data_IF_327052024112
#
_entry.id   IF_327052024112
#
_cell.length_a   1.000
_cell.length_b   1.000
_cell.length_c   1.000
_cell.angle_alpha   90.00
_cell.angle_beta   90.00
_cell.angle_gamma   90.00
#
_symmetry.space_group_name_H-M   'P 1'
#
loop_
_entity.id
_entity.type
_entity.pdbx_description
1 polymer ?
#
# COMPACT_ATOMS: atom_id res chain seq x y z
N UNK A 1 -37.21 -43.68 -16.78
CA UNK A 1 -37.31 -43.01 -15.77
C UNK A 1 -36.35 -41.97 -15.93
N UNK A 2 -37.18 -40.60 -15.96
CA UNK A 2 -36.38 -39.08 -15.91
C UNK A 2 -35.58 -38.90 -15.22
N UNK A 3 -34.29 -38.59 -15.34
CA UNK A 3 -33.49 -37.90 -14.30
C UNK A 3 -33.47 -36.11 -14.56
N UNK A 4 -33.82 -36.10 -12.82
CA UNK A 4 -34.16 -34.84 -12.41
C UNK A 4 -33.40 -33.68 -13.01
N UNK A 5 -34.09 -32.93 -13.25
CA UNK A 5 -33.13 -31.27 -13.96
C UNK A 5 -32.20 -31.11 -12.78
N UNK A 6 -31.61 -30.71 -13.06
CA UNK A 6 -30.45 -29.32 -11.92
C UNK A 6 -30.68 -28.51 -12.10
N UNK A 7 -31.30 -27.96 -10.91
CA UNK A 7 -31.83 -26.58 -10.84
C UNK A 7 -30.51 -25.33 -10.71
N UNK A 8 -30.22 -24.90 -11.90
CA UNK A 8 -29.20 -23.89 -12.07
C UNK A 8 -28.94 -22.76 -11.01
N UNK A 9 -28.10 -23.43 -10.21
CA UNK A 9 -27.54 -22.46 -8.97
C UNK A 9 -27.41 -21.15 -9.69
N UNK A 10 -28.47 -19.94 -9.02
CA UNK A 10 -28.55 -18.42 -9.64
C UNK A 10 -27.48 -17.45 -8.79
N UNK A 11 -26.87 -16.85 -9.79
CA UNK A 11 -25.60 -16.53 -8.94
C UNK A 11 -25.90 -15.10 -8.08
N UNK A 12 -24.78 -15.10 -7.06
CA UNK A 12 -25.23 -14.24 -6.08
C UNK A 12 -25.43 -12.65 -6.72
N UNK A 13 -26.38 -12.23 -5.76
CA UNK A 13 -26.97 -10.68 -6.46
C UNK A 13 -26.08 -10.00 -5.12
N UNK A 14 -24.93 -9.32 -6.14
CA UNK A 14 -23.90 -8.10 -5.57
C UNK A 14 -25.11 -7.03 -5.73
N UNK A 15 -25.23 -5.98 -4.01
CA UNK A 15 -25.80 -4.95 -4.60
C UNK A 15 -24.40 -4.02 -4.21
N UNK A 16 -24.63 -3.01 -5.45
CA UNK A 16 -23.98 -2.04 -5.39
C UNK A 16 -24.31 -0.45 -4.27
N UNK A 17 -23.82 0.20 -3.18
CA UNK A 17 -23.76 0.87 -2.53
C UNK A 17 -23.01 1.92 -2.81
N UNK A 18 -23.88 3.26 -3.00
CA UNK A 18 -22.95 5.00 -3.31
C UNK A 18 -23.15 5.79 -2.07
N UNK A 19 -21.52 5.64 -1.57
CA UNK A 19 -22.04 7.46 -0.61
C UNK A 19 -22.25 8.50 -1.58
N UNK A 20 -22.87 9.24 -0.79
CA UNK A 20 -23.35 10.80 -1.25
C UNK A 20 -24.75 10.89 -0.96
N UNK A 21 -25.54 11.95 -1.71
CA UNK A 21 -26.41 12.64 -1.61
C UNK A 21 -27.54 12.07 -2.82
N UNK A 22 -28.49 11.60 -2.57
CA UNK A 22 -29.67 10.81 -3.14
C UNK A 22 -29.59 11.21 -4.37
N UNK A 23 -29.58 12.59 -4.78
CA UNK A 23 -29.16 13.03 -6.25
C UNK A 23 -27.86 12.94 -6.73
N UNK A 24 -27.03 12.39 -6.46
CA UNK A 24 -25.78 12.50 -6.80
C UNK A 24 -25.53 10.90 -7.11
N UNK A 25 -26.61 10.06 -6.08
CA UNK A 25 -26.92 8.48 -6.69
C UNK A 25 -27.51 7.66 -7.77
N UNK A 26 -28.59 9.15 -7.85
CA UNK A 26 -29.53 8.91 -8.66
C UNK A 26 -28.65 9.20 -10.17
N UNK A 27 -27.79 10.13 -10.18
CA UNK A 27 -26.85 10.77 -11.76
C UNK A 27 -25.88 9.39 -11.90
N UNK A 28 -25.36 8.99 -10.87
CA UNK A 28 -24.42 7.67 -11.05
C UNK A 28 -25.11 6.16 -11.31
N UNK A 29 -26.92 6.06 -10.74
CA UNK A 29 -27.43 4.68 -11.54
C UNK A 29 -27.49 5.08 -12.90
N UNK A 30 -28.21 6.76 -13.04
CA UNK A 30 -29.09 6.74 -14.90
C UNK A 30 -27.33 6.64 -15.61
N UNK A 31 -26.18 7.05 -15.46
CA UNK A 31 -25.18 6.96 -15.69
C UNK A 31 -24.91 5.21 -16.31
N UNK A 32 -24.84 4.43 -15.00
CA UNK A 32 -24.73 3.15 -15.62
C UNK A 32 -26.12 2.63 -16.31
N UNK A 33 -27.27 3.18 -16.41
CA UNK A 33 -28.07 2.45 -17.24
C UNK A 33 -27.86 2.92 -18.42
N UNK A 34 -27.23 3.81 -18.79
CA UNK A 34 -26.93 4.06 -20.71
C UNK A 34 -25.94 3.75 -20.78
N UNK A 35 -24.61 3.29 -20.23
CA UNK A 35 -23.82 2.17 -20.39
C UNK A 35 -24.30 0.98 -20.72
N UNK A 36 -25.35 0.28 -19.52
CA UNK A 36 -25.70 -1.07 -20.03
C UNK A 36 -26.37 -1.03 -21.21
N UNK A 37 -27.37 -0.17 -21.72
CA UNK A 37 -27.95 0.16 -22.83
C UNK A 37 -27.03 0.11 -23.67
N UNK A 38 -26.15 0.91 -24.22
CA UNK A 38 -25.10 1.18 -24.88
C UNK A 38 -24.68 -0.52 -25.05
N UNK A 39 -24.00 -1.26 -24.03
CA UNK A 39 -23.34 -2.41 -24.51
C UNK A 39 -24.25 -3.50 -24.65
N UNK A 40 -25.63 -2.93 -24.05
CA UNK A 40 -26.36 -4.27 -24.71
C UNK A 40 -26.77 -4.07 -26.26
N UNK A 41 -26.59 -3.10 -26.56
CA UNK A 41 -26.83 -3.41 -28.27
C UNK A 41 -26.06 -3.54 -28.80
N UNK A 42 -24.34 -2.95 -28.47
CA UNK A 42 -23.10 -3.66 -28.81
C UNK A 42 -23.45 -4.69 -29.33
N UNK A 43 -23.30 -5.46 -27.92
CA UNK A 43 -23.07 -7.31 -28.06
C UNK A 43 -24.15 -8.27 -28.19
N UNK A 44 -25.48 -6.99 -28.19
CA UNK A 44 -27.02 -8.29 -28.80
C UNK A 44 -27.01 -9.26 -27.86
N UNK A 45 -27.01 -8.36 -26.81
CA UNK A 45 -27.17 -9.86 -25.79
C UNK A 45 -27.27 -8.71 -24.05
N UNK A 46 -28.13 -9.62 -23.27
CA UNK A 46 -28.26 -8.70 -22.05
C UNK A 46 -27.01 -9.21 -21.27
N UNK A 47 -26.51 -7.19 -20.95
CA UNK A 47 -25.44 -7.63 -20.47
C UNK A 47 -25.83 -7.17 -18.21
N UNK A 48 -25.15 -7.77 -17.41
CA UNK A 48 -25.06 -7.89 -16.14
C UNK A 48 -24.15 -6.31 -15.82
N UNK A 49 -24.83 -6.20 -14.18
CA UNK A 49 -23.76 -5.46 -13.58
C UNK A 49 -22.22 -5.57 -13.70
N UNK A 50 -21.52 -6.41 -13.64
CA UNK A 50 -20.40 -6.77 -13.38
C UNK A 50 -19.57 -6.79 -14.34
N UNK A 51 -20.57 -6.37 -15.99
CA UNK A 51 -19.72 -7.03 -17.20
C UNK A 51 -20.23 -5.01 -17.22
N UNK A 52 -20.68 -4.30 -16.94
CA UNK A 52 -20.94 -2.80 -16.52
C UNK A 52 -19.50 -2.54 -16.00
N UNK A 53 -19.35 -2.54 -14.76
CA UNK A 53 -18.49 -2.19 -14.15
C UNK A 53 -16.75 -2.51 -14.73
N UNK A 54 -16.65 -3.70 -15.19
CA UNK A 54 -15.79 -4.48 -15.69
C UNK A 54 -15.71 -3.27 -17.25
N UNK A 55 -15.88 -3.24 -17.61
CA UNK A 55 -16.22 -1.89 -18.72
C UNK A 55 -15.56 -1.00 -18.40
N UNK A 56 -16.60 -0.07 -17.69
CA UNK A 56 -15.75 1.18 -17.06
C UNK A 56 -14.58 1.11 -16.65
N UNK A 57 -13.77 0.09 -15.65
CA UNK A 57 -12.60 0.01 -15.41
C UNK A 57 -11.45 -0.01 -16.33
N UNK A 58 -12.08 -1.10 -17.52
CA UNK A 58 -10.96 -0.96 -19.05
C UNK A 58 -11.07 0.50 -19.06
N UNK A 59 -12.04 1.26 -19.56
CA UNK A 59 -11.97 2.38 -20.56
C UNK A 59 -11.26 2.96 -19.49
N UNK A 60 -11.06 3.61 -18.02
CA UNK A 60 -10.60 4.00 -16.92
C UNK A 60 -8.92 3.61 -17.20
N UNK A 61 -8.46 2.20 -17.16
CA UNK A 61 -6.98 1.90 -17.42
C UNK A 61 -6.95 2.42 -18.75
N UNK A 62 -7.29 2.52 -19.76
CA UNK A 62 -7.57 2.25 -20.85
C UNK A 62 -6.92 4.41 -21.21
N UNK A 63 -7.77 5.01 -20.84
CA UNK A 63 -7.55 6.46 -20.57
C UNK A 63 -6.30 6.87 -19.79
N UNK A 64 -6.55 6.14 -18.42
CA UNK A 64 -5.35 6.56 -18.21
C UNK A 64 -3.78 6.41 -18.63
N UNK A 65 -3.68 4.84 -19.43
CA UNK A 65 -2.76 5.17 -20.83
C UNK A 65 -2.22 5.79 -21.46
N UNK A 66 -3.13 6.55 -22.09
CA UNK A 66 -3.10 7.24 -23.92
C UNK A 66 -3.17 8.71 -23.77
N UNK A 67 -3.08 9.44 -22.98
CA UNK A 67 -2.81 10.83 -23.14
C UNK A 67 -2.22 11.65 -21.99
N UNK A 68 -1.22 12.77 -22.46
CA UNK A 68 -0.93 13.97 -21.62
C UNK A 68 -2.00 14.69 -21.05
N UNK A 69 -1.91 15.54 -19.76
CA UNK A 69 -1.53 16.84 -19.74
C UNK A 69 -0.72 17.23 -18.57
N UNK A 70 -0.36 18.06 -18.79
CA UNK A 70 0.30 18.71 -17.23
C UNK A 70 -0.52 19.22 -15.74
N UNK A 71 0.10 19.03 -15.08
CA UNK A 71 0.33 20.29 -13.71
C UNK A 71 0.80 19.16 -12.66
N UNK A 72 1.80 19.96 -12.50
CA UNK A 72 2.70 20.12 -11.20
C UNK A 72 3.26 18.65 -10.77
N UNK A 73 4.42 18.57 -10.85
CA UNK A 73 5.54 17.33 -10.01
C UNK A 73 4.80 16.97 -8.82
N UNK A 74 3.74 17.33 -8.02
CA UNK A 74 3.34 16.41 -6.68
C UNK A 74 3.94 15.07 -7.25
N UNK A 75 5.19 14.90 -6.82
CA UNK A 75 6.09 13.64 -6.45
C UNK A 75 4.76 12.57 -5.75
N UNK A 76 4.68 11.24 -6.77
CA UNK A 76 3.53 10.45 -6.66
C UNK A 76 3.56 10.24 -4.76
N UNK A 77 2.31 9.98 -4.42
CA UNK A 77 1.93 9.51 -2.76
C UNK A 77 2.96 8.55 -2.32
N UNK A 78 3.42 8.48 -1.71
CA UNK A 78 4.52 7.13 -1.60
C UNK A 78 3.69 6.13 -1.45
N UNK A 79 3.67 5.37 -2.35
CA UNK A 79 2.49 4.09 -2.85
C UNK A 79 2.95 3.37 -1.62
N UNK A 80 1.87 3.01 -0.76
CA UNK A 80 2.43 1.72 0.54
C UNK A 80 2.07 0.56 -0.09
N UNK A 81 1.97 0.00 -1.69
CA UNK A 81 2.24 -1.14 -2.21
C UNK A 81 3.74 -0.75 -2.62
N UNK A 82 4.88 -1.74 -2.33
CA UNK A 82 6.29 -1.50 -3.11
C UNK A 82 5.75 -3.16 -3.51
N UNK A 83 6.03 -3.27 -4.46
CA UNK A 83 6.17 -4.60 -5.54
C UNK A 83 6.95 -5.42 -5.09
N UNK A 84 7.07 -5.99 -4.40
CA UNK A 84 8.11 -7.27 -3.97
C UNK A 84 8.81 -8.18 -5.12
N UNK A 85 9.75 -8.11 -5.91
CA UNK A 85 10.31 -8.26 -6.63
C UNK A 85 11.22 -9.79 -6.02
N UNK A 86 10.90 -10.45 -5.35
CA UNK A 86 11.28 -11.81 -4.91
C UNK A 86 10.78 -11.97 -3.62
N UNK A 87 11.02 -13.65 -3.49
CA UNK A 87 10.28 -14.11 -2.07
C UNK A 87 11.38 -13.82 -1.40
N UNK A 88 12.64 -13.59 -1.32
CA UNK A 88 13.43 -13.25 -0.08
C UNK A 88 12.66 -11.82 0.58
N UNK A 89 12.36 -11.14 -0.22
CA UNK A 89 11.70 -9.24 0.24
C UNK A 89 10.31 -9.93 1.10
N UNK A 90 9.91 -11.22 0.76
CA UNK A 90 8.95 -10.94 1.71
C UNK A 90 9.00 -12.36 2.98
N UNK A 91 10.41 -12.95 3.10
CA UNK A 91 10.85 -13.32 4.65
C UNK A 91 11.04 -12.17 5.28
N UNK A 92 10.92 -10.94 5.29
CA UNK A 92 11.36 -9.88 6.14
C UNK A 92 11.05 -10.37 7.73
N UNK A 93 11.83 -10.50 8.55
CA UNK A 93 11.21 -9.91 10.41
C UNK A 93 10.59 -8.67 10.57
N UNK A 94 9.04 -8.92 10.15
CA UNK A 94 8.46 -7.67 10.91
C UNK A 94 8.67 -7.21 12.24
N UNK A 95 9.22 -5.94 12.57
CA UNK A 95 9.70 -5.67 14.11
C UNK A 95 8.18 -4.59 13.95
N UNK A 96 7.47 -4.36 15.22
CA UNK A 96 6.85 -3.12 15.56
C UNK A 96 8.59 -2.28 16.38
N UNK A 97 8.19 -0.88 15.67
CA UNK A 97 8.99 -0.27 16.08
C UNK A 97 8.19 0.84 17.16
N UNK A 98 8.55 1.51 17.96
CA UNK A 98 8.13 3.00 18.32
C UNK A 98 8.11 3.74 17.50
N UNK A 99 6.69 4.65 17.27
CA UNK A 99 6.46 6.02 17.29
C UNK A 99 7.94 6.96 17.33
N UNK A 100 8.49 6.90 18.13
CA UNK A 100 9.24 7.78 18.78
C UNK A 100 11.18 7.54 17.75
N UNK A 101 10.92 6.15 17.75
CA UNK A 101 12.16 5.86 17.22
C UNK A 101 12.07 5.73 15.41
N UNK A 102 11.23 5.58 14.89
CA UNK A 102 11.09 6.38 13.41
C UNK A 102 11.63 7.63 13.14
N UNK A 103 10.55 8.42 14.14
CA UNK A 103 10.71 9.96 14.36
C UNK A 103 12.37 10.36 14.18
N UNK A 104 13.03 9.48 15.13
CA UNK A 104 14.14 9.50 15.15
C UNK A 104 15.23 9.34 13.89
N UNK A 105 14.56 7.87 13.68
CA UNK A 105 15.54 7.87 12.30
C UNK A 105 15.02 8.74 11.26
N UNK A 106 13.99 9.56 10.76
CA UNK A 106 13.45 10.64 10.05
C UNK A 106 14.37 11.54 10.14
N UNK A 107 14.73 12.24 11.49
CA UNK A 107 15.23 13.06 12.30
C UNK A 107 17.11 12.83 12.07
N UNK A 108 17.55 11.69 12.02
CA UNK A 108 19.20 11.76 11.79
C UNK A 108 19.16 11.15 10.19
N UNK A 109 18.36 11.20 9.44
CA UNK A 109 18.13 10.81 7.67
C UNK A 109 18.33 12.39 7.36
N UNK A 110 17.40 13.11 7.76
CA UNK A 110 17.54 14.25 7.56
C UNK A 110 18.44 15.38 8.07
N UNK A 111 18.88 15.11 8.77
CA UNK A 111 20.13 15.95 9.23
C UNK A 111 21.17 15.35 8.75
N UNK A 112 21.53 14.40 8.53
CA UNK A 112 22.68 14.12 7.44
C UNK A 112 23.08 14.39 5.54
N UNK A 113 21.30 14.43 5.42
CA UNK A 113 21.45 14.90 3.96
C UNK A 113 21.92 16.26 3.88
N UNK A 114 21.54 17.19 5.12
CA UNK A 114 21.60 18.47 5.50
C UNK A 114 23.10 18.80 5.44
N UNK A 115 24.34 17.97 5.68
CA UNK A 115 25.75 17.84 5.64
C UNK A 115 26.37 16.81 4.46
N UNK A 116 25.98 15.93 4.14
CA UNK A 116 26.47 14.96 3.55
C UNK A 116 25.51 14.91 1.90
N UNK A 117 26.41 14.86 0.81
CA UNK A 117 25.69 14.46 -0.35
C UNK A 117 25.28 12.90 -0.32
N UNK A 118 26.21 12.46 0.31
CA UNK A 118 26.71 10.58 0.45
C UNK A 118 25.04 9.93 0.97
N UNK A 119 24.91 8.69 0.57
CA UNK A 119 24.18 7.78 1.18
C UNK A 119 24.52 7.25 2.30
N UNK A 120 23.53 7.64 3.53
CA UNK A 120 23.47 6.49 4.67
C UNK A 120 23.45 5.44 4.73
N UNK A 121 24.50 4.38 4.76
CA UNK A 121 24.33 2.82 5.11
C UNK A 121 24.53 2.22 5.94
N UNK A 122 23.43 1.23 6.26
CA UNK A 122 23.58 0.11 7.71
C UNK A 122 25.09 -0.20 7.44
N UNK A 123 25.56 -0.29 8.38
CA UNK A 123 27.45 -0.67 8.73
C UNK A 123 26.86 -2.17 9.57
N UNK A 124 26.26 -2.28 10.90
CA UNK A 124 26.01 -3.17 11.79
C UNK A 124 24.87 -3.00 12.30
N UNK A 125 24.25 -4.04 12.32
CA UNK A 125 22.93 -4.55 12.99
C UNK A 125 22.62 -5.33 14.20
N UNK A 126 22.47 -5.61 14.96
CA UNK A 126 22.74 -5.73 16.63
C UNK A 126 20.83 -6.67 17.15
N UNK A 127 20.80 -7.25 17.47
CA UNK A 127 19.38 -7.53 17.20
C UNK A 127 19.40 -8.39 19.12
N UNK A 128 18.86 -7.48 19.89
CA UNK A 128 18.70 -7.83 21.45
C UNK A 128 17.00 -7.86 21.85
N UNK A 129 16.77 -9.41 21.85
CA UNK A 129 15.23 -9.58 22.11
C UNK A 129 14.50 -9.20 21.21
N UNK A 130 13.47 -8.60 21.07
CA UNK A 130 12.91 -7.72 20.34
C UNK A 130 13.29 -6.62 19.32
N UNK A 131 14.76 -5.74 20.00
CA UNK A 131 15.17 -5.01 19.46
C UNK A 131 16.10 -5.21 18.72
N UNK A 132 16.06 -3.99 17.56
CA UNK A 132 17.21 -4.04 16.99
C UNK A 132 17.61 -2.42 16.89
N UNK A 133 19.07 -2.71 16.98
CA UNK A 133 19.69 -1.76 16.89
C UNK A 133 20.71 -1.44 16.07
N UNK A 134 20.84 -0.37 15.35
CA UNK A 134 21.68 -0.59 13.93
C UNK A 134 22.50 0.45 14.20
N UNK A 135 23.71 0.78 13.06
CA UNK A 135 25.05 1.47 13.41
C UNK A 135 24.53 2.49 11.63
N UNK A 136 24.30 2.95 11.43
CA UNK A 136 24.26 4.22 10.46
C UNK A 136 25.31 4.63 9.79
N UNK A 137 26.15 5.04 9.29
CA UNK A 137 27.25 5.68 8.60
C UNK A 137 27.13 6.77 7.30
N UNK A 138 27.82 7.28 6.74
CA UNK A 138 28.05 8.57 5.33
C UNK A 138 28.99 6.81 4.42
N UNK A 139 28.91 6.97 3.53
CA UNK A 139 29.07 6.16 2.37
C UNK A 139 30.59 6.85 2.13
N UNK A 140 31.74 6.38 2.64
CA UNK A 140 32.91 7.10 2.05
C UNK A 140 33.24 8.17 2.80
N UNK A 141 33.48 9.29 2.40
CA UNK A 141 34.12 11.01 2.70
C UNK A 141 33.39 11.56 4.02
N UNK A 142 32.45 10.96 4.36
CA UNK A 142 31.87 11.14 5.75
C UNK A 142 31.85 10.47 6.70
N UNK A 143 32.36 11.14 7.56
CA UNK A 143 32.53 9.91 8.61
C UNK A 143 31.50 9.72 9.92
N UNK A 144 30.82 10.21 9.61
CA UNK A 144 28.97 10.77 10.71
C UNK A 144 28.99 9.29 10.93
N UNK A 145 28.70 9.36 12.24
CA UNK A 145 27.97 7.88 12.88
C UNK A 145 26.92 7.93 13.76
N UNK A 146 25.99 7.20 13.26
CA UNK A 146 24.66 7.62 13.77
C UNK A 146 23.90 6.46 14.26
N UNK A 147 24.00 6.20 15.92
CA UNK A 147 22.76 5.00 16.29
C UNK A 147 21.63 5.32 16.24
N UNK A 148 20.68 4.08 15.74
CA UNK A 148 19.25 3.66 15.59
C UNK A 148 18.63 2.64 16.47
N UNK A 149 17.71 2.51 16.84
CA UNK A 149 17.12 1.57 17.76
C UNK A 149 15.72 1.44 17.26
N UNK A 150 15.27 0.06 17.31
CA UNK A 150 13.89 0.01 16.83
C UNK A 150 12.76 0.11 18.16
N UNK A 151 13.48 0.07 19.13
CA UNK A 151 12.91 0.88 20.72
C UNK A 151 13.53 1.64 21.59
N UNK A 152 12.22 2.31 22.20
CA UNK A 152 13.04 3.78 22.56
C UNK A 152 14.11 3.19 23.86
N UNK A 153 14.74 4.00 24.15
CA UNK A 153 15.48 4.35 25.63
C UNK A 153 14.41 5.00 26.38
N UNK A 154 14.52 3.58 27.78
CA UNK A 154 13.71 4.00 29.07
C UNK A 154 15.10 4.92 30.00
N UNK A 155 14.17 5.66 30.71
CA UNK A 155 14.78 6.52 31.72
C UNK A 155 16.41 5.66 32.35
N UNK A 156 16.72 4.61 32.40
CA UNK A 156 17.76 3.86 32.91
C UNK A 156 18.22 3.41 31.80
N UNK A 157 18.37 4.47 30.53
CA UNK A 157 19.38 3.87 29.25
C UNK A 157 19.09 2.58 28.71
N UNK A 158 18.11 1.99 29.27
CA UNK A 158 18.18 0.15 28.73
C UNK A 158 16.93 0.63 27.58
N UNK A 159 16.74 -0.67 27.13
CA UNK A 159 15.31 -0.69 25.94
C UNK A 159 14.33 -1.63 26.93
N UNK A 160 13.51 -1.33 26.06
CA UNK A 160 11.98 -1.96 26.73
C UNK A 160 12.57 -3.49 25.98
N UNK A 161 12.54 -4.24 26.52
CA UNK A 161 13.10 -6.14 26.10
C UNK A 161 12.10 -7.03 26.74
N UNK A 162 11.20 -7.51 26.17
CA UNK A 162 10.48 -8.67 26.11
C UNK A 162 11.17 -9.60 27.13
N UNK A 163 11.47 -9.92 27.90
CA UNK A 163 12.15 -10.76 29.04
C UNK A 163 11.64 -12.27 28.96
N UNK A 164 11.94 -12.93 27.70
CA UNK A 164 11.39 -13.95 27.60
C UNK A 164 12.13 -15.34 28.17
N UNK A 165 12.83 -15.02 28.98
CA UNK A 165 13.53 -15.32 30.29
C UNK A 165 13.14 -15.36 31.35
N UNK A 166 12.12 -14.29 31.79
CA UNK A 166 11.62 -14.57 33.02
C UNK A 166 10.70 -15.01 33.38
N UNK A 167 10.81 -16.60 33.09
CA UNK A 167 10.13 -17.93 33.47
C UNK A 167 10.71 -18.61 34.73
#
# INVERSE_FOLDING_TARGET
>A
MASPAKKRKRNPNFRIEFAGNDDEKNSVLENLQKIRSELTTRYNKPVGNLQVIEHLFKLWFDKAADGQESVQEKLPAPSNYVKVHSKRDTNQKVFLCAEQSLQRLREVTEHHRGYCEEHLKIKKIIEKGHVISTKLSGDGSCDHTFLWSSSPYLPNKEYLLDDVNAR
#
